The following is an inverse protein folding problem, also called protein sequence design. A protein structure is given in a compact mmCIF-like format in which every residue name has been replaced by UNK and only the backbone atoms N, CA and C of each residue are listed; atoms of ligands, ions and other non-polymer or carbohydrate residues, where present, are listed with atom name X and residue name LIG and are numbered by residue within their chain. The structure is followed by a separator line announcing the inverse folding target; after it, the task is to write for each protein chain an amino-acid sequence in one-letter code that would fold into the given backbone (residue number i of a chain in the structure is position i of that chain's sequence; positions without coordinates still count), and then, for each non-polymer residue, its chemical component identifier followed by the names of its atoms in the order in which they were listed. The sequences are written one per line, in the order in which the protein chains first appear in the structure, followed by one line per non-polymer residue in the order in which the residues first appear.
data_IF_380733198896
#
_entry.id   IF_380733198896
#
_cell.length_a   1.000
_cell.length_b   1.000
_cell.length_c   1.000
_cell.angle_alpha   90.00
_cell.angle_beta   90.00
_cell.angle_gamma   90.00
#
_symmetry.space_group_name_H-M   'P 1'
#
loop_
_entity.id
_entity.type
_entity.pdbx_description
1 polymer ?
#
# COMPACT_ATOMS: atom_id res chain seq x y z
N UNK A 1 7.51 -9.19 -12.29
CA UNK A 1 5.95 -9.00 -11.25
C UNK A 1 5.01 -8.41 -11.85
N UNK A 2 4.06 -8.92 -11.22
CA UNK A 2 2.51 -8.51 -12.05
C UNK A 2 2.11 -7.08 -11.41
N UNK A 3 2.66 -6.36 -10.71
CA UNK A 3 2.14 -4.94 -10.39
C UNK A 3 3.03 -4.01 -11.68
N UNK A 4 4.17 -4.33 -12.34
CA UNK A 4 4.47 -3.65 -13.11
C UNK A 4 2.89 -3.23 -14.47
N UNK A 5 2.42 -4.34 -14.73
CA UNK A 5 1.32 -3.85 -15.64
C UNK A 5 0.40 -2.67 -14.61
N UNK A 6 -0.19 -3.49 -13.51
CA UNK A 6 -0.87 -1.62 -13.05
C UNK A 6 -0.20 -0.84 -12.91
N UNK A 7 1.46 -0.60 -12.88
CA UNK A 7 1.94 0.29 -12.78
C UNK A 7 1.92 1.20 -14.46
N UNK A 8 2.41 0.86 -15.65
CA UNK A 8 2.01 1.04 -16.76
C UNK A 8 0.02 1.46 -16.90
N UNK A 9 -0.86 0.46 -16.27
CA UNK A 9 -1.89 1.54 -16.21
C UNK A 9 -2.29 2.91 -15.84
N UNK A 10 -1.42 2.76 -14.36
CA UNK A 10 -1.52 4.01 -13.67
C UNK A 10 -1.00 4.96 -14.46
N UNK A 11 0.07 4.98 -14.88
CA UNK A 11 1.22 5.75 -15.54
C UNK A 11 0.19 6.28 -17.23
N UNK A 12 -0.51 5.24 -17.78
CA UNK A 12 -1.32 5.58 -18.84
C UNK A 12 -2.54 6.50 -18.73
N UNK A 13 -3.00 5.95 -17.13
CA UNK A 13 -4.23 7.25 -16.60
C UNK A 13 -3.72 8.67 -16.02
N UNK A 14 -2.74 8.74 -15.77
CA UNK A 14 -2.25 9.96 -15.11
C UNK A 14 -1.96 11.16 -16.01
N UNK A 15 -0.95 10.28 -17.02
CA UNK A 15 -0.89 11.03 -18.40
C UNK A 15 -2.23 11.15 -19.42
N UNK A 16 -3.40 10.86 -19.02
CA UNK A 16 -4.91 11.07 -19.83
C UNK A 16 -5.19 11.99 -19.21
N UNK A 17 -4.93 12.67 -17.92
CA UNK A 17 -5.64 13.17 -16.82
C UNK A 17 -6.51 12.29 -15.73
N UNK A 18 -6.79 11.61 -15.81
CA UNK A 18 -8.16 10.79 -15.12
C UNK A 18 -7.73 11.02 -14.18
N UNK A 19 -9.22 11.51 -13.06
CA UNK A 19 -9.32 11.27 -11.58
C UNK A 19 -9.94 10.74 -11.04
N UNK A 20 -10.21 10.17 -10.11
CA UNK A 20 -11.22 9.04 -9.41
C UNK A 20 -11.48 10.07 -7.87
N UNK A 21 -12.77 9.76 -7.45
CA UNK A 21 -13.03 10.62 -6.09
C UNK A 21 -12.30 9.87 -4.87
N UNK A 22 -12.36 8.58 -5.12
CA UNK A 22 -11.66 7.60 -4.21
C UNK A 22 -11.13 6.48 -4.79
N UNK A 23 -9.55 6.23 -4.27
CA UNK A 23 -8.57 5.26 -4.79
C UNK A 23 -7.79 4.47 -3.69
N UNK A 24 -8.62 3.26 -4.22
CA UNK A 24 -7.95 1.83 -2.74
C UNK A 24 -6.93 0.56 -3.48
N UNK A 25 -6.01 0.65 -2.36
CA UNK A 25 -4.61 -0.54 -2.82
C UNK A 25 -4.66 -1.36 -2.11
N UNK A 26 -3.85 -2.43 -1.83
CA UNK A 26 -3.13 -3.63 -0.68
C UNK A 26 -2.20 -3.99 -1.20
N UNK A 27 -1.23 -4.46 -0.85
CA UNK A 27 0.23 -4.73 -0.69
C UNK A 27 1.34 -4.08 -2.35
N UNK A 28 1.13 -4.12 -3.29
CA UNK A 28 1.73 -2.89 -4.46
C UNK A 28 0.55 -1.75 -5.05
N UNK A 29 -0.38 -2.34 -4.71
CA UNK A 29 -1.61 -1.90 -4.82
C UNK A 29 -1.57 -0.40 -4.09
N UNK A 30 -1.05 -0.85 -2.50
CA UNK A 30 -1.44 0.65 -1.68
C UNK A 30 -0.38 2.10 -2.56
N UNK A 31 1.17 1.38 -2.86
CA UNK A 31 2.02 1.64 -3.34
C UNK A 31 1.86 2.78 -4.58
N UNK A 32 0.89 1.84 -5.28
CA UNK A 32 0.08 2.41 -6.62
C UNK A 32 -0.39 3.54 -6.57
N UNK A 33 -1.38 3.24 -4.87
CA UNK A 33 -2.00 4.21 -5.00
C UNK A 33 -1.92 5.74 -4.16
N UNK A 34 -0.95 5.40 -3.35
CA UNK A 34 0.17 6.68 -3.14
C UNK A 34 0.48 7.68 -4.26
N UNK A 35 0.92 6.54 -5.24
CA UNK A 35 1.91 7.20 -6.28
C UNK A 35 0.82 7.78 -6.97
N UNK A 36 -0.46 7.31 -7.32
CA UNK A 36 -1.56 7.94 -8.50
C UNK A 36 -1.87 9.13 -7.71
N UNK A 37 -2.05 9.17 -6.17
CA UNK A 37 -2.38 10.73 -5.41
C UNK A 37 -1.15 11.56 -5.55
N UNK A 38 -0.09 11.04 -5.51
CA UNK A 38 1.45 12.14 -5.87
C UNK A 38 0.71 13.02 -7.63
N UNK A 39 0.33 12.07 -7.87
CA UNK A 39 0.65 12.28 -9.76
C UNK A 39 1.88 12.30 -10.38
N UNK A 40 2.85 11.74 -9.37
CA UNK A 40 3.72 10.83 -10.02
C UNK A 40 4.21 9.66 -10.72
N UNK A 41 4.01 9.96 -12.18
CA UNK A 41 4.30 8.60 -13.51
C UNK A 41 5.47 7.99 -13.40
N UNK A 42 6.49 8.72 -13.08
CA UNK A 42 7.81 8.33 -13.17
C UNK A 42 8.29 7.70 -12.17
N UNK A 43 7.88 7.88 -10.60
CA UNK A 43 7.98 7.20 -9.75
C UNK A 43 7.30 5.98 -9.72
N UNK A 44 5.68 5.86 -9.95
CA UNK A 44 4.82 4.69 -10.58
C UNK A 44 5.72 3.70 -11.68
N UNK A 45 6.60 4.02 -12.63
CA UNK A 45 7.11 3.57 -13.38
C UNK A 45 8.04 2.90 -12.61
N UNK A 46 9.29 3.42 -12.03
CA UNK A 46 10.33 3.36 -11.50
C UNK A 46 10.28 2.34 -10.23
N UNK A 47 8.96 2.76 -9.30
CA UNK A 47 8.98 1.69 -8.35
C UNK A 47 8.74 0.14 -8.80
N UNK A 48 8.53 -0.21 -9.83
CA UNK A 48 8.09 -1.43 -10.42
C UNK A 48 8.84 -1.94 -11.56
N UNK A 49 9.90 -1.21 -11.90
CA UNK A 49 10.63 -1.93 -13.36
C UNK A 49 12.15 -1.51 -12.45
N UNK A 50 12.95 -0.71 -12.83
CA UNK A 50 14.00 -0.35 -12.42
C UNK A 50 14.81 -0.46 -10.96
N UNK A 51 13.95 -0.15 -10.36
CA UNK A 51 13.79 -0.46 -8.71
C UNK A 51 14.06 -1.67 -8.34
N UNK A 52 12.86 -2.56 -8.98
CA UNK A 52 12.92 -3.76 -8.42
C UNK A 52 14.16 -4.84 -8.69
N UNK A 53 14.94 -4.43 -9.39
CA UNK A 53 16.32 -5.07 -9.94
C UNK A 53 17.13 -4.67 -8.78
N UNK A 54 17.15 -3.52 -8.09
CA UNK A 54 18.37 -3.25 -7.01
C UNK A 54 18.58 -4.20 -5.89
N UNK A 55 19.69 -4.20 -6.26
CA UNK A 55 20.49 -5.76 -5.23
C UNK A 55 19.81 -5.20 -3.22
N UNK A 56 19.94 -4.00 -3.33
CA UNK A 56 19.36 -3.63 -2.10
C UNK A 56 18.04 -3.41 -1.79
N UNK A 57 17.05 -4.20 -2.62
CA UNK A 57 15.69 -4.86 -2.96
C UNK A 57 15.92 -5.82 -1.56
N UNK A 58 16.28 -6.75 -1.50
CA UNK A 58 16.25 -8.14 -1.08
C UNK A 58 17.38 -8.99 -1.32
N UNK A 59 17.74 -10.14 -0.41
CA UNK A 59 18.72 -10.66 -0.51
C UNK A 59 19.66 -11.55 0.73
N UNK A 60 20.09 -12.67 0.62
CA UNK A 60 20.31 -13.50 1.96
C UNK A 60 21.33 -12.47 2.86
N UNK A 61 21.82 -11.42 2.94
CA UNK A 61 22.33 -10.85 3.79
C UNK A 61 21.37 -9.70 4.65
N UNK A 62 20.08 -9.34 3.83
CA UNK A 62 19.35 -8.67 4.73
C UNK A 62 18.68 -9.91 5.52
N UNK A 63 18.62 -11.17 4.95
CA UNK A 63 17.52 -12.20 5.84
C UNK A 63 18.69 -12.46 7.10
N UNK A 64 20.16 -12.59 7.14
CA UNK A 64 20.91 -13.04 8.16
C UNK A 64 20.90 -11.58 9.26
N UNK A 65 20.37 -10.88 8.77
CA UNK A 65 20.68 -9.43 9.43
C UNK A 65 19.50 -9.12 10.05
N UNK A 66 18.39 -10.45 10.22
CA UNK A 66 16.62 -10.25 10.90
C UNK A 66 15.78 -9.12 9.98
N UNK A 67 16.26 -8.49 8.91
CA UNK A 67 15.15 -7.63 8.46
C UNK A 67 14.57 -8.25 6.93
N UNK A 68 14.58 -9.53 7.40
CA UNK A 68 13.77 -9.92 5.73
C UNK A 68 14.76 -10.25 4.83
N UNK A 69 13.94 -11.00 3.62
CA UNK A 69 14.65 -11.67 2.61
C UNK A 69 14.34 -10.07 1.69
N UNK A 70 13.30 -9.52 1.79
CA UNK A 70 13.27 -7.83 1.11
C UNK A 70 13.53 -7.05 2.61
N UNK A 71 14.19 -6.00 2.30
CA UNK A 71 14.59 -5.09 3.35
C UNK A 71 13.38 -4.10 2.99
N UNK A 72 11.79 -4.17 3.80
CA UNK A 72 10.93 -3.44 3.79
C UNK A 72 10.81 -2.08 4.37
N UNK A 73 11.94 -1.86 4.88
CA UNK A 73 12.15 -0.43 6.01
C UNK A 73 12.61 0.34 4.82
N UNK A 74 14.02 -0.17 3.81
CA UNK A 74 14.41 0.46 2.71
C UNK A 74 13.47 0.72 1.75
N UNK A 75 13.17 -0.28 1.46
CA UNK A 75 12.03 -0.13 0.44
C UNK A 75 10.97 0.62 0.08
N UNK A 76 10.39 1.21 1.22
CA UNK A 76 9.09 1.95 1.29
C UNK A 76 9.27 2.80 2.38
N UNK A 77 10.23 2.82 2.94
CA UNK A 77 10.55 4.36 4.07
C UNK A 77 12.12 5.72 3.37
N UNK A 78 12.93 4.50 3.51
CA UNK A 78 14.30 5.19 3.25
C UNK A 78 14.27 5.84 1.65
N UNK A 79 14.04 4.79 1.18
CA UNK A 79 13.97 5.25 -0.36
C UNK A 79 12.97 6.08 -1.33
N UNK A 80 11.87 6.50 -0.08
CA UNK A 80 11.28 7.93 -0.44
C UNK A 80 11.53 9.00 0.26
N UNK A 81 12.14 8.81 1.18
CA UNK A 81 13.24 10.19 1.67
C UNK A 81 13.46 11.18 -0.09
N UNK A 82 13.98 12.36 0.26
CA UNK A 82 14.59 13.65 -0.32
C UNK A 82 16.00 12.95 -0.90
N UNK A 83 16.11 13.07 -2.27
CA UNK A 83 17.84 12.56 -2.83
C UNK A 83 17.60 11.11 -2.92
N UNK A 84 16.78 10.35 -2.16
CA UNK A 84 16.71 8.74 -2.25
C UNK A 84 16.40 8.32 -3.69
N UNK A 85 16.91 6.70 -3.95
CA UNK A 85 16.33 6.60 -4.98
C UNK A 85 14.55 6.63 -5.73
N UNK A 86 13.83 6.84 -5.06
CA UNK A 86 12.21 7.02 -5.34
C UNK A 86 11.79 7.73 -4.16
N UNK A 87 12.41 9.43 -4.37
CA UNK A 87 12.15 10.16 -3.71
C UNK A 87 10.45 10.42 -3.88
N UNK A 88 9.40 10.95 -2.74
CA UNK A 88 7.92 11.01 -2.83
C UNK A 88 7.48 12.35 -2.55
N UNK A 89 7.11 12.39 -3.11
CA UNK A 89 6.22 14.27 -3.19
C UNK A 89 5.03 14.02 -2.28
N UNK A 90 5.54 13.76 -1.27
CA UNK A 90 4.18 13.94 0.07
C UNK A 90 3.26 15.06 -0.18
N UNK A 91 4.03 16.65 -0.43
CA UNK A 91 2.92 17.60 -0.58
C UNK A 91 2.37 17.34 -1.52
N UNK A 92 2.29 17.09 -2.52
CA UNK A 92 1.41 16.85 -3.62
C UNK A 92 0.51 15.87 -3.31
N UNK A 93 0.77 14.68 -2.92
CA UNK A 93 0.01 13.77 -1.92
C UNK A 93 -0.90 14.27 -0.71
N UNK A 94 -0.58 15.67 0.07
CA UNK A 94 -1.42 15.99 0.59
C UNK A 94 -2.53 17.18 0.20
N UNK A 95 -1.58 17.80 -0.65
CA UNK A 95 -2.60 18.46 -1.60
C UNK A 95 -3.79 18.19 -2.23
N UNK A 96 -3.92 17.15 -2.97
CA UNK A 96 -4.79 16.70 -3.79
C UNK A 96 -6.26 15.95 -3.32
N UNK A 97 -6.52 16.44 -1.75
CA UNK A 97 -7.78 16.02 -0.74
C UNK A 97 -8.36 14.59 -1.80
N UNK A 98 -7.71 13.78 -2.46
CA UNK A 98 -8.26 12.75 -2.76
C UNK A 98 -8.70 11.87 -1.57
N UNK A 99 -9.98 11.35 -1.48
CA UNK A 99 -9.91 9.64 -0.60
C UNK A 99 -9.38 8.86 -0.94
N UNK A 100 -9.11 7.75 -0.39
CA UNK A 100 -8.20 7.04 -0.34
C UNK A 100 -8.23 5.49 0.93
N UNK A 101 -8.15 4.29 0.11
CA UNK A 101 -7.78 3.50 1.42
C UNK A 101 -6.86 2.55 1.03
N UNK A 102 -6.03 2.30 2.07
CA UNK A 102 -4.82 1.28 2.59
C UNK A 102 -5.12 0.10 2.85
N UNK A 103 -5.61 -1.23 2.84
CA UNK A 103 -5.46 -2.12 3.32
C UNK A 103 -4.27 -3.26 3.84
N UNK A 104 -4.58 -3.41 5.02
CA UNK A 104 -3.74 -4.28 5.53
C UNK A 104 -4.22 -5.08 6.50
N UNK A 105 -3.54 -6.49 6.97
CA UNK A 105 -4.12 -7.52 7.90
C UNK A 105 -3.37 -7.64 9.57
N UNK A 106 -4.69 -7.38 10.13
CA UNK A 106 -3.68 -7.49 11.46
C UNK A 106 -3.65 -8.93 11.96
N UNK A 107 -2.07 -9.39 12.72
CA UNK A 107 -2.19 -10.41 12.68
C UNK A 107 -2.40 -11.27 13.90
N UNK A 108 -3.35 -10.72 14.58
CA UNK A 108 -4.18 -11.17 15.82
C UNK A 108 -5.07 -11.90 16.01
N UNK A 109 -5.90 -11.28 14.75
CA UNK A 109 -7.35 -11.65 14.61
C UNK A 109 -7.52 -12.09 13.08
N UNK A 110 -6.70 -11.52 11.87
CA UNK A 110 -6.51 -11.81 10.39
C UNK A 110 -7.71 -10.73 10.41
N UNK A 111 -8.20 -9.39 10.81
CA UNK A 111 -9.26 -8.38 10.34
C UNK A 111 -8.26 -7.65 9.35
N UNK A 112 -9.25 -7.41 9.08
CA UNK A 112 -8.81 -6.14 7.49
C UNK A 112 -8.63 -4.69 8.04
N UNK A 113 -8.00 -4.56 8.41
CA UNK A 113 -7.32 -2.58 8.79
C UNK A 113 -7.47 -1.92 7.66
N UNK A 114 -8.48 -0.45 7.64
CA UNK A 114 -8.29 0.31 6.13
C UNK A 114 -7.48 1.37 6.96
N UNK A 115 -6.42 1.93 6.63
CA UNK A 115 -5.64 3.18 6.73
C UNK A 115 -6.35 4.01 5.22
N UNK A 116 -6.67 5.15 6.12
CA UNK A 116 -7.17 6.51 5.52
C UNK A 116 -6.36 7.72 5.61
N UNK A 117 -6.99 8.52 4.86
CA UNK A 117 -5.60 10.23 5.06
C UNK A 117 -5.71 10.46 6.72
N UNK A 118 -6.56 10.42 7.61
CA UNK A 118 -6.32 10.61 8.80
C UNK A 118 -5.37 9.92 9.76
N UNK A 119 -5.20 8.71 9.02
CA UNK A 119 -3.77 7.83 9.94
C UNK A 119 -2.46 8.39 9.42
N UNK A 120 -2.47 8.98 8.35
CA UNK A 120 -1.16 9.86 7.81
C UNK A 120 -0.87 11.09 7.79
N UNK A 121 -0.20 11.58 8.87
CA UNK A 121 -0.07 12.82 9.34
C UNK A 121 1.16 13.66 8.50
N UNK A 122 2.16 12.40 8.48
CA UNK A 122 3.76 12.52 8.16
C UNK A 122 3.57 11.51 6.84
N UNK A 123 4.56 11.51 5.91
CA UNK A 123 5.17 11.06 4.98
C UNK A 123 5.50 9.53 5.64
N UNK A 124 6.48 9.50 7.07
CA UNK A 124 6.72 8.15 7.63
C UNK A 124 5.34 7.32 7.80
N UNK A 125 4.30 8.33 8.42
CA UNK A 125 3.20 7.42 8.70
C UNK A 125 2.24 6.74 7.46
N UNK A 126 2.79 7.38 6.09
CA UNK A 126 2.15 6.62 5.13
C UNK A 126 2.87 5.59 4.55
N UNK A 127 4.40 5.90 4.37
CA UNK A 127 5.17 4.74 4.52
C UNK A 127 5.53 3.64 5.21
N UNK A 128 5.25 3.64 6.56
CA UNK A 128 5.33 2.43 7.39
C UNK A 128 3.66 1.95 7.03
N UNK A 129 2.85 2.51 6.80
CA UNK A 129 1.53 1.44 6.37
C UNK A 129 1.51 0.88 4.94
N UNK A 130 2.10 1.48 3.89
CA UNK A 130 2.45 0.99 2.64
C UNK A 130 3.24 -0.39 2.66
N UNK A 131 4.11 -0.18 3.79
CA UNK A 131 4.84 -1.40 3.99
C UNK A 131 4.02 -2.58 5.30
N UNK A 132 3.60 -2.03 6.03
CA UNK A 132 2.56 -3.21 6.49
C UNK A 132 1.68 -3.80 5.33
N UNK A 133 0.57 -2.80 4.77
CA UNK A 133 0.30 -3.13 3.80
C UNK A 133 0.85 -4.40 2.53
N UNK A 134 1.96 -3.76 2.75
CA UNK A 134 3.06 -5.34 1.38
C UNK A 134 4.06 -6.03 2.32
N UNK A 135 3.81 -6.18 3.40
CA UNK A 135 4.75 -6.86 4.23
C UNK A 135 4.38 -8.74 4.36
N UNK A 136 5.19 -9.68 3.27
CA UNK A 136 4.76 -10.89 3.17
C UNK A 136 5.75 -11.90 4.46
N UNK A 137 4.92 -12.38 4.51
CA UNK A 137 5.12 -13.41 5.95
C UNK A 137 6.03 -14.21 5.31
N UNK A 138 7.12 -14.56 6.13
CA UNK A 138 8.33 -15.46 6.05
C UNK A 138 9.55 -14.77 5.22
N UNK A 139 9.21 -13.26 4.29
CA UNK A 139 9.63 -12.83 3.85
C UNK A 139 10.04 -11.79 4.21
N UNK A 140 9.80 -11.16 4.70
CA UNK A 140 9.26 -9.81 5.91
C UNK A 140 8.59 -10.26 7.23
N UNK A 141 9.46 -8.99 7.95
CA UNK A 141 9.33 -9.15 9.59
C UNK A 141 7.52 -8.01 9.50
N UNK A 142 6.72 -8.97 10.69
CA UNK A 142 5.49 -8.01 10.54
C UNK A 142 6.10 -6.43 10.83
N UNK A 143 5.14 -5.52 10.85
CA UNK A 143 4.94 -3.95 11.19
C UNK A 143 4.21 -3.70 12.13
N UNK A 144 4.78 -3.26 13.27
CA UNK A 144 3.88 -2.99 14.57
C UNK A 144 3.62 -1.33 14.05
N UNK A 145 2.54 -0.71 14.46
CA UNK A 145 1.93 0.17 14.35
C UNK A 145 1.19 0.60 15.31
N UNK A 146 1.76 1.53 16.53
CA UNK A 146 0.86 1.93 17.21
C UNK A 146 0.69 0.53 18.54
N UNK A 147 1.03 -0.24 18.45
CA UNK A 147 1.40 -1.59 19.24
C UNK A 147 0.36 -2.61 18.33
N UNK A 148 0.04 -2.56 17.27
CA UNK A 148 -0.81 -3.34 16.75
C UNK A 148 -0.10 -4.34 15.07
N UNK A 149 0.25 -4.96 15.35
CA UNK A 149 0.91 -5.87 13.98
C UNK A 149 0.58 -6.21 12.79
N UNK A 150 0.78 -5.62 11.87
CA UNK A 150 -0.01 -5.90 10.36
C UNK A 150 1.22 -6.92 9.83
N UNK A 151 0.34 -7.52 8.75
CA UNK A 151 0.88 -8.31 7.31
C UNK A 151 0.39 -7.87 6.11
N UNK A 152 0.84 -8.38 5.06
CA UNK A 152 0.07 -7.46 4.09
C UNK A 152 -1.66 -8.07 3.80
N UNK A 153 -2.03 -6.77 3.04
CA UNK A 153 -3.59 -6.52 3.28
C UNK A 153 -4.33 -7.79 2.48
N UNK A 154 -3.41 -8.64 1.34
CA UNK A 154 -4.55 -9.67 0.47
C UNK A 154 -4.40 -11.10 1.17
N UNK A 155 -3.67 -11.13 2.91
CA UNK A 155 -4.06 -12.28 3.72
C UNK A 155 -5.36 -12.24 4.29
N UNK A 156 -6.12 -10.95 4.43
CA UNK A 156 -7.57 -10.94 5.05
C UNK A 156 -8.35 -11.49 4.13
N UNK A 157 -9.66 -11.50 4.16
CA UNK A 157 -10.94 -11.43 3.63
C UNK A 157 -11.14 -11.20 2.25
N UNK A 158 -10.32 -10.11 1.90
CA UNK A 158 -10.33 -8.95 0.83
C UNK A 158 -9.68 -9.42 -0.72
N UNK A 159 -9.17 -11.07 -0.64
CA UNK A 159 -8.08 -11.67 -1.00
C UNK A 159 -7.34 -10.39 -2.12
N UNK A 160 -6.93 -9.70 -1.62
CA UNK A 160 -6.25 -8.46 -2.28
C UNK A 160 -6.98 -7.31 -3.22
N UNK A 161 -8.18 -7.23 -3.27
CA UNK A 161 -9.04 -6.31 -4.19
C UNK A 161 -9.61 -5.51 -2.99
N UNK A 162 -9.70 -4.23 -3.07
CA UNK A 162 -10.10 -3.60 -1.98
C UNK A 162 -11.32 -2.90 -2.11
N UNK A 163 -12.35 -3.75 -2.51
CA UNK A 163 -13.77 -3.18 -2.89
C UNK A 163 -14.49 -2.48 -1.95
N UNK A 164 -14.31 -3.56 -0.60
CA UNK A 164 -14.79 -3.74 0.48
C UNK A 164 -14.74 -2.06 1.14
N UNK A 165 -13.26 -1.54 0.66
CA UNK A 165 -12.85 -0.52 1.39
C UNK A 165 -13.41 0.77 0.85
N UNK A 166 -13.75 0.85 -0.79
CA UNK A 166 -14.28 2.02 -1.72
C UNK A 166 -15.63 1.59 -0.97
N UNK A 167 -16.23 0.88 -0.78
CA UNK A 167 -18.24 0.39 -0.20
C UNK A 167 -17.86 0.95 1.01
N UNK A 168 -17.52 1.11 2.11
CA UNK A 168 -17.25 1.83 3.28
C UNK A 168 -17.35 3.29 2.97
N UNK A 169 -16.84 3.52 1.84
CA UNK A 169 -16.88 5.21 1.75
C UNK A 169 -18.09 5.73 0.80
N UNK A 170 -19.46 4.45 0.77
CA UNK A 170 -20.31 4.81 0.03
C UNK A 170 -20.33 4.81 -1.94
N UNK A 171 -18.94 4.02 -2.33
CA UNK A 171 -19.23 3.77 -3.82
C UNK A 171 -19.87 2.33 -3.92
N UNK A 172 -20.56 2.61 -5.40
CA UNK A 172 -21.48 1.54 -5.59
C UNK A 172 -20.63 1.06 -7.19
N UNK A 173 -19.71 2.09 -7.86
CA UNK A 173 -19.05 1.85 -8.58
C UNK A 173 -17.32 2.00 -8.94
N UNK A 174 -17.08 0.51 -9.66
CA UNK A 174 -15.92 0.60 -9.42
C UNK A 174 -15.03 0.32 -10.83
N UNK A 175 -13.67 0.65 -11.01
CA UNK A 175 -12.56 0.63 -12.01
C UNK A 175 -11.61 -0.26 -11.48
N UNK A 176 -11.89 -1.56 -11.54
CA UNK A 176 -10.68 -2.36 -11.15
C UNK A 176 -9.87 -2.83 -12.25
N UNK A 177 -8.16 -2.47 -11.74
CA UNK A 177 -7.32 -2.93 -12.62
C UNK A 177 -6.85 -4.34 -12.38
N UNK A 178 -7.05 -5.64 -12.68
CA UNK A 178 -7.10 -6.46 -12.74
C UNK A 178 -5.54 -7.65 -14.05
N UNK A 179 -4.80 -7.87 -12.87
CA UNK A 179 -3.53 -8.36 -13.49
C UNK A 179 -3.78 -10.05 -13.86
N UNK A 180 -4.61 -10.40 -13.68
CA UNK A 180 -4.91 -11.69 -14.10
C UNK A 180 -5.67 -11.89 -15.52
N UNK A 181 -5.80 -12.54 -16.70
CA UNK A 181 -6.46 -13.21 -18.21
C UNK A 181 -7.68 -13.23 -17.37
N UNK A 182 -8.51 -12.69 -18.82
CA UNK A 182 -10.43 -13.01 -18.35
C UNK A 182 -10.44 -14.57 -17.98
N UNK A 183 -11.46 -15.21 -17.15
CA UNK A 183 -11.66 -16.25 -16.53
C UNK A 183 -10.96 -17.03 -15.61
N UNK A 184 -9.41 -16.38 -15.49
CA UNK A 184 -8.69 -16.85 -14.45
C UNK A 184 -9.28 -17.26 -13.05
N UNK A 185 -9.51 -18.30 -13.02
CA UNK A 185 -10.08 -19.21 -11.47
C UNK A 185 -8.74 -19.28 -10.48
N UNK A 186 -8.94 -18.74 -9.46
CA UNK A 186 -7.69 -19.34 -8.38
C UNK A 186 -8.14 -20.78 -8.23
N UNK A 187 -7.36 -21.78 -8.61
CA UNK A 187 -7.51 -23.05 -8.18
C UNK A 187 -7.08 -23.32 -6.54
N UNK A 188 -8.04 -23.74 -5.76
CA UNK A 188 -7.83 -24.24 -4.57
C UNK A 188 -6.59 -25.22 -4.16
N UNK A 189 -5.12 -24.10 -3.98
CA UNK A 189 -4.54 -24.63 -3.73
C UNK A 189 -4.69 -25.84 -1.70
N UNK A 190 -4.49 -27.16 -2.50
CA UNK A 190 -4.65 -27.85 -1.26
C UNK A 190 -3.06 -27.87 -0.41
N UNK A 191 -2.98 -26.72 0.86
CA UNK A 191 -1.52 -26.50 1.25
C UNK A 191 -1.43 -27.81 2.22
N UNK A 192 -0.59 -28.29 2.03
CA UNK A 192 -0.07 -29.48 2.96
C UNK A 192 -0.33 -29.35 4.14
N UNK A 193 -0.64 -29.35 5.51
CA UNK A 193 -0.90 -29.61 6.83
C UNK A 193 0.08 -28.63 7.33
N UNK A 194 1.16 -29.31 6.92
CA UNK A 194 2.73 -28.73 7.69
C UNK A 194 2.95 -27.84 7.09
N UNK A 195 2.67 -27.13 6.07
CA UNK A 195 2.84 -25.72 5.34
C UNK A 195 1.78 -24.82 5.90
N UNK A 196 0.45 -25.24 6.39
CA UNK A 196 -0.27 -24.65 7.20
C UNK A 196 0.35 -24.02 8.64
N UNK A 197 0.76 -25.37 8.86
CA UNK A 197 1.61 -25.06 10.36
C UNK A 197 2.11 -23.88 10.53
N UNK A 198 3.34 -24.49 9.66
CA UNK A 198 4.37 -23.69 9.17
C UNK A 198 4.09 -21.47 8.88
N UNK A 199 3.21 -21.78 7.97
CA UNK A 199 2.71 -20.43 7.92
C UNK A 199 1.66 -19.99 9.10
N UNK A 200 0.98 -20.59 9.83
CA UNK A 200 0.73 -20.35 11.37
C UNK A 200 1.62 -19.75 12.49
N UNK A 201 2.68 -20.74 12.91
CA UNK A 201 4.17 -20.68 13.54
C UNK A 201 4.91 -19.27 12.98
N UNK A 202 4.74 -18.91 11.84
CA UNK A 202 5.66 -17.83 11.07
C UNK A 202 4.64 -16.31 11.61
N UNK A 203 3.18 -16.43 11.63
CA UNK A 203 2.14 -15.78 12.02
C UNK A 203 2.23 -15.66 13.67
N UNK A 204 2.75 -16.87 13.63
CA UNK A 204 2.49 -16.83 15.90
C UNK A 204 4.07 -16.02 16.47
N UNK A 205 4.71 -16.31 15.72
CA UNK A 205 5.98 -16.08 16.05
C UNK A 205 6.44 -14.80 17.17
N UNK A 206 6.91 -15.02 18.18
CA UNK A 206 6.70 -13.78 18.81
C UNK A 206 8.29 -13.08 18.82
N UNK A 207 8.38 -11.89 19.41
CA UNK A 207 9.32 -10.66 18.88
C UNK A 207 10.53 -10.71 19.33
N UNK A 208 11.67 -10.46 18.21
CA UNK A 208 12.76 -9.85 18.02
C UNK A 208 12.30 -8.32 17.95
N UNK A 209 12.76 -7.59 19.51
CA UNK A 209 12.52 -6.14 19.64
C UNK A 209 13.39 -5.30 18.50
N UNK A 210 12.24 -4.44 17.81
CA UNK A 210 12.57 -3.55 16.58
C UNK A 210 13.77 -2.39 17.00
N UNK A 211 14.57 -1.95 16.30
CA UNK A 211 15.64 -0.99 16.87
C UNK A 211 14.92 0.01 16.03
N UNK A 212 14.20 0.19 16.88
CA UNK A 212 13.42 1.95 16.50
C UNK A 212 14.11 3.01 16.96
N UNK A 213 15.39 3.15 15.46
CA UNK A 213 16.19 4.58 15.89
C UNK A 213 15.56 5.64 15.53
N UNK A 214 15.34 6.85 16.21
CA UNK A 214 14.54 8.17 15.38
C UNK A 214 15.63 8.81 14.44
N UNK A 215 14.57 8.89 13.18
CA UNK A 215 14.85 9.09 12.24
C UNK A 215 15.20 10.84 12.54
N UNK A 216 16.18 11.56 12.38
CA UNK A 216 16.15 13.06 12.63
C UNK A 216 15.75 13.67 11.08
N UNK A 217 14.67 13.39 10.63
CA UNK A 217 13.93 14.30 9.80
C UNK A 217 12.70 15.06 10.06
N UNK A 218 12.95 16.84 10.07
CA UNK A 218 11.87 17.42 10.23
C UNK A 218 10.37 17.37 9.39
N UNK A 219 9.82 17.30 10.80
CA UNK A 219 8.15 16.87 10.13
C UNK A 219 7.52 17.83 9.29
N UNK A 220 7.25 17.23 8.02
CA UNK A 220 6.59 18.16 7.53
C UNK A 220 5.07 17.61 7.43
N UNK A 221 4.16 18.48 8.10
CA UNK A 221 3.01 17.60 9.01
C UNK A 221 2.00 18.42 7.86
N UNK A 222 0.91 17.81 7.69
CA UNK A 222 -0.09 17.87 6.38
C UNK A 222 -1.21 18.74 7.61
N UNK A 223 -1.15 20.09 7.96
CA UNK A 223 -2.13 20.89 8.41
C UNK A 223 -3.31 20.84 7.60
N UNK A 224 -4.20 19.69 7.94
CA UNK A 224 -5.67 19.89 7.55
C UNK A 224 -6.26 21.26 8.22
N UNK A 225 -6.53 21.94 6.92
CA UNK A 225 -7.68 23.21 7.62
C UNK A 225 -8.81 22.72 7.03
N UNK A 226 -9.66 22.39 8.07
CA UNK A 226 -11.44 21.70 7.56
C UNK A 226 -11.91 23.35 7.52
N UNK A 227 -12.21 23.30 6.83
CA UNK A 227 -13.15 24.38 6.28
C UNK A 227 -14.82 23.34 6.46
N UNK A 228 -15.35 23.72 6.98
CA UNK A 228 -16.82 22.81 6.90
C UNK A 228 -17.39 24.26 5.94
N UNK A 229 -17.90 23.96 4.66
CA UNK A 229 -19.28 24.32 4.22
C UNK A 229 -19.76 23.27 2.81
N UNK A 230 -21.06 23.01 3.63
CA UNK A 230 -21.96 22.56 2.88
C UNK A 230 -22.31 21.22 2.00
N UNK A 231 -23.26 20.04 1.43
CA UNK A 231 -23.77 19.79 1.25
C UNK A 231 -24.23 20.24 -0.23
N UNK A 232 -24.09 20.47 -1.58
CA UNK A 232 -24.74 20.04 -2.58
C UNK A 232 -25.42 19.24 -2.96
N UNK A 233 -27.06 18.99 -2.69
CA UNK A 233 -27.75 18.07 -3.30
C UNK A 233 -27.47 18.36 -4.83
N UNK A 234 -27.23 17.93 -6.03
CA UNK A 234 -27.70 17.74 -7.77
C UNK A 234 -27.50 17.02 -8.17
N UNK A 235 -28.29 16.16 -8.75
CA UNK A 235 -28.91 15.10 -9.47
C UNK A 235 -28.30 16.12 -11.21
N UNK A 236 -26.75 15.56 -11.77
CA UNK A 236 -26.85 15.60 -13.40
C UNK A 236 -26.75 14.79 -13.75
N UNK A 237 -27.56 14.54 -14.63
CA UNK A 237 -28.03 13.90 -16.03
C UNK A 237 -27.02 14.28 -17.22
N UNK A 238 -26.02 13.23 -17.36
CA UNK A 238 -25.30 13.43 -18.74
C UNK A 238 -25.55 12.20 -19.80
N UNK A 239 -26.43 13.05 -20.51
CA UNK A 239 -26.23 12.04 -22.07
C UNK A 239 -25.51 12.24 -22.60
N UNK A 240 -24.64 11.05 -22.92
CA UNK A 240 -23.64 10.94 -24.34
C UNK A 240 -24.00 10.92 -25.59
N UNK A 241 -24.10 11.73 -26.98
CA UNK A 241 -24.42 11.45 -28.16
C UNK A 241 -23.54 10.15 -28.11
#
# INVERSE_FOLDING_TARGET
MRAAYTSAVIVKMLGLGWKFPHVSGISAGSSLTANYISRDPERTRLSFTDFAANPRFGNLGTWLAGRGYFDGEYIYQRTAEPHQALPFDFLTFCASGQAFRIGATRTSDRGQEWFTREDMKTMDDLMVRIRASSTMPGFMPPVTIEGVEYVDGALGDTGGIPIDGAQLDGYDRFFVVCTRPRGYVKNEVKRPQALRRLSDAVLASPRQPSHDQPSTTLPVSCCATSSQTGRPTSSIHASCP
#
